data_IF_827832744889
#
_entry.id   IF_827832744889
#
_cell.length_a   1.000
_cell.length_b   1.000
_cell.length_c   1.000
_cell.angle_alpha   90.00
_cell.angle_beta   90.00
_cell.angle_gamma   90.00
#
_symmetry.space_group_name_H-M   'P 1'
#
loop_
_entity.id
_entity.type
_entity.pdbx_description
1 polymer ?
#
# COMPACT_ATOMS: atom_id res chain seq x y z
N UNK A 1 -11.43 5.05 1.40
CA UNK A 1 -10.96 4.84 -0.06
C UNK A 1 -9.68 5.37 -0.44
N UNK A 2 -9.14 5.41 -1.12
CA UNK A 2 -8.00 6.11 -2.29
C UNK A 2 -8.31 6.67 -2.99
N UNK A 3 -8.27 7.67 -3.07
CA UNK A 3 -8.77 8.74 -4.78
C UNK A 3 -7.56 8.58 -5.95
N UNK A 4 -7.00 7.52 -6.04
CA UNK A 4 -5.50 7.63 -6.57
C UNK A 4 -5.37 6.05 -6.84
N UNK A 5 -4.97 5.95 -8.54
CA UNK A 5 -4.41 4.34 -8.77
C UNK A 5 -3.95 3.82 -8.01
N UNK A 6 -4.37 2.39 -7.37
CA UNK A 6 -3.11 1.51 -6.55
C UNK A 6 -1.82 0.65 -7.44
N UNK A 7 -0.79 0.53 -6.97
CA UNK A 7 -0.14 -0.37 -7.91
C UNK A 7 0.61 -1.09 -6.55
N UNK A 8 0.32 -2.44 -6.40
CA UNK A 8 0.60 -3.46 -5.80
C UNK A 8 2.59 -3.47 -6.29
N UNK A 9 3.16 -3.65 -5.09
CA UNK A 9 5.29 -3.78 -5.61
C UNK A 9 5.56 -4.79 -4.36
N UNK A 10 6.39 -5.14 -4.95
CA UNK A 10 7.36 -6.49 -4.70
C UNK A 10 8.68 -6.72 -4.01
N UNK A 11 9.28 -4.74 -4.48
CA UNK A 11 10.67 -4.78 -4.32
C UNK A 11 10.51 -3.61 -4.94
N UNK A 12 12.31 -2.85 -4.69
CA UNK A 12 12.37 -1.72 -5.02
C UNK A 12 12.16 -1.23 -6.54
N UNK A 13 12.14 -2.49 -7.53
CA UNK A 13 12.44 -1.74 -8.57
C UNK A 13 11.20 -1.61 -9.33
N UNK A 14 9.47 -2.35 -8.46
CA UNK A 14 8.60 -1.51 -8.52
C UNK A 14 7.98 -0.41 -7.99
N UNK A 15 8.61 -0.19 -7.16
CA UNK A 15 8.56 1.08 -6.58
C UNK A 15 9.23 2.44 -7.48
N UNK A 16 10.21 2.02 -8.00
CA UNK A 16 10.50 2.54 -9.30
C UNK A 16 9.95 2.95 -10.45
N UNK A 17 9.71 1.97 -10.89
CA UNK A 17 9.39 1.37 -12.59
C UNK A 17 7.36 2.47 -12.19
N UNK A 18 6.34 2.18 -10.85
CA UNK A 18 5.22 2.78 -10.46
C UNK A 18 5.81 4.46 -10.21
N UNK A 19 6.87 4.73 -9.35
CA UNK A 19 7.09 6.25 -9.09
C UNK A 19 7.77 7.15 -10.61
N UNK A 20 8.05 6.37 -11.35
CA UNK A 20 9.13 7.34 -12.34
C UNK A 20 8.09 7.87 -13.67
N UNK A 21 6.53 7.56 -14.13
CA UNK A 21 5.77 8.25 -14.39
C UNK A 21 5.58 9.83 -14.11
N UNK A 22 5.58 10.05 -12.56
CA UNK A 22 5.59 11.40 -12.04
C UNK A 22 3.64 11.79 -11.43
N UNK A 23 3.15 10.58 -11.86
CA UNK A 23 1.66 10.46 -11.24
C UNK A 23 1.15 10.21 -9.87
N UNK A 24 0.49 10.97 -9.66
CA UNK A 24 -0.28 10.18 -8.22
C UNK A 24 -0.26 8.94 -8.24
N UNK A 25 -0.36 8.24 -6.85
CA UNK A 25 0.12 6.92 -6.95
C UNK A 25 -0.24 6.43 -5.38
N UNK A 26 -0.76 5.08 -5.73
CA UNK A 26 -0.98 4.46 -3.59
C UNK A 26 -0.29 3.40 -4.23
N UNK A 27 1.14 3.26 -3.01
CA UNK A 27 1.71 1.87 -3.59
C UNK A 27 1.27 1.03 -2.25
N UNK A 28 1.11 -0.19 -2.59
CA UNK A 28 0.37 -1.26 -2.11
C UNK A 28 1.48 -2.50 -1.72
N UNK A 29 1.66 -2.88 -0.11
CA UNK A 29 2.66 -4.17 -0.88
C UNK A 29 1.79 -5.19 -0.81
N UNK A 30 2.48 -6.12 -1.80
CA UNK A 30 2.15 -7.61 -2.03
C UNK A 30 1.26 -8.55 -0.69
N UNK A 31 0.43 -9.12 -0.94
CA UNK A 31 -0.70 -9.99 0.17
C UNK A 31 0.42 -10.22 1.60
N UNK A 32 -0.57 -9.77 2.58
CA UNK A 32 0.53 -10.25 4.26
C UNK A 32 1.84 -9.70 3.89
N UNK A 33 2.37 -8.86 3.09
CA UNK A 33 3.92 -8.19 3.24
C UNK A 33 4.56 -8.27 4.66
N UNK A 34 3.94 -7.87 5.58
CA UNK A 34 4.15 -7.14 7.08
C UNK A 34 4.00 -8.82 7.70
N UNK A 35 3.85 -10.15 7.27
CA UNK A 35 4.58 -11.18 7.84
C UNK A 35 5.71 -11.81 7.77
N UNK A 36 5.84 -11.60 6.18
CA UNK A 36 6.73 -12.26 6.27
C UNK A 36 8.21 -11.21 5.36
N UNK A 37 7.70 -10.02 5.19
CA UNK A 37 9.02 -9.26 5.05
C UNK A 37 9.22 -8.07 5.88
N UNK A 38 7.56 -7.55 6.92
CA UNK A 38 7.42 -6.85 8.19
C UNK A 38 7.89 -5.52 7.60
N UNK A 39 7.47 -4.89 8.63
CA UNK A 39 7.60 -3.48 8.96
C UNK A 39 8.67 -2.13 8.21
N UNK A 40 9.49 -2.84 8.97
CA UNK A 40 10.93 -1.87 8.30
C UNK A 40 11.66 -1.83 7.17
N UNK A 41 11.00 -3.18 6.69
CA UNK A 41 11.41 -3.30 5.17
C UNK A 41 10.22 -2.45 4.04
N UNK A 42 9.20 -2.52 4.38
CA UNK A 42 8.32 -1.36 4.00
C UNK A 42 8.11 -0.01 3.96
N UNK A 43 9.01 0.15 5.35
CA UNK A 43 9.18 1.46 5.50
C UNK A 43 10.41 1.80 4.60
N UNK A 44 11.73 1.07 4.92
CA UNK A 44 12.71 1.41 3.91
C UNK A 44 12.21 1.42 2.26
N UNK A 45 12.03 0.52 1.63
CA UNK A 45 11.47 0.99 0.38
C UNK A 45 10.64 2.44 0.14
N UNK A 46 9.82 2.59 0.77
CA UNK A 46 8.53 3.93 0.88
C UNK A 46 10.11 4.99 0.64
N UNK A 47 11.20 5.17 1.80
CA UNK A 47 12.05 5.96 2.43
C UNK A 47 12.64 6.27 0.80
N UNK A 48 13.46 4.95 0.28
CA UNK A 48 13.79 4.88 -1.00
C UNK A 48 13.32 6.01 -2.10
N UNK A 49 12.10 5.27 -1.91
CA UNK A 49 11.12 6.01 -3.00
C UNK A 49 10.55 7.32 -3.02
N UNK A 50 10.80 8.10 -1.99
CA UNK A 50 10.33 9.39 -1.30
C UNK A 50 12.05 10.14 -1.53
N UNK A 51 13.10 9.44 -1.41
CA UNK A 51 13.94 10.29 -1.62
C UNK A 51 14.59 10.22 -3.00
N UNK A 52 14.60 9.33 -4.23
CA UNK A 52 14.31 8.85 -5.54
C UNK A 52 13.58 10.02 -6.19
N UNK A 53 12.40 10.12 -6.09
CA UNK A 53 11.25 10.46 -7.09
C UNK A 53 10.33 11.75 -5.87
N UNK A 54 11.28 12.73 -4.84
CA UNK A 54 10.65 13.84 -3.92
C UNK A 54 9.53 14.51 -4.78
N UNK A 55 9.29 14.79 -6.31
CA UNK A 55 8.26 15.66 -6.88
C UNK A 55 7.10 14.41 -6.79
N UNK A 56 7.11 12.80 -6.82
CA UNK A 56 6.27 12.51 -7.22
C UNK A 56 5.25 11.88 -5.96
N UNK A 57 3.88 12.88 -6.13
CA UNK A 57 2.91 12.19 -4.98
C UNK A 57 2.66 11.17 -4.73
N UNK A 58 2.96 10.20 -3.57
CA UNK A 58 3.02 8.52 -3.11
C UNK A 58 2.34 8.92 -1.47
N UNK A 59 1.19 8.38 -1.97
CA UNK A 59 0.73 7.29 -0.22
C UNK A 59 1.24 5.60 -0.29
N UNK A 60 1.27 5.32 0.68
CA UNK A 60 1.58 4.03 0.83
C UNK A 60 0.78 2.92 1.92
N UNK A 61 -0.04 1.74 1.53
CA UNK A 61 -0.77 0.82 2.21
C UNK A 61 0.18 -0.64 2.27
N UNK A 62 0.58 -0.26 3.93
CA UNK A 62 0.89 -2.11 4.12
C UNK A 62 0.14 -3.18 4.30
N UNK A 63 0.16 -4.45 4.06
CA UNK A 63 -0.82 -5.23 4.17
C UNK A 63 -0.75 -6.03 5.01
N UNK A 64 -1.24 -6.10 6.32
CA UNK A 64 -1.21 -6.73 7.40
C UNK A 64 -1.93 -8.12 7.48
N UNK A 65 -2.66 -8.87 6.17
CA UNK A 65 -3.60 -10.19 6.15
C UNK A 65 -4.52 -10.03 7.41
N UNK A 66 -4.43 -11.52 7.77
CA UNK A 66 -5.06 -11.44 9.51
C UNK A 66 -3.93 -11.48 10.80
N UNK A 67 -3.69 -10.35 10.84
CA UNK A 67 -2.18 -10.38 12.12
C UNK A 67 -2.13 -8.89 12.31
N UNK A 68 -2.90 -9.23 13.66
CA UNK A 68 -3.19 -8.20 14.55
C UNK A 68 -1.85 -7.24 14.88
N UNK A 69 -1.42 -8.02 15.13
CA UNK A 69 0.40 -8.06 16.03
C UNK A 69 1.03 -7.00 15.23
N UNK A 70 1.39 -7.45 13.67
CA UNK A 70 1.37 -6.96 12.83
C UNK A 70 1.22 -5.77 12.35
N UNK A 71 -0.18 -5.38 12.15
CA UNK A 71 -0.86 -4.07 12.31
C UNK A 71 -0.59 -2.82 13.65
N UNK A 72 -0.43 -3.41 14.81
CA UNK A 72 0.25 -2.63 15.54
C UNK A 72 1.52 -2.22 15.49
N UNK A 73 2.19 -3.14 15.58
CA UNK A 73 3.69 -2.40 14.98
C UNK A 73 4.12 -1.90 14.29
N UNK A 74 3.46 -2.07 12.69
CA UNK A 74 3.38 -0.85 11.91
C UNK A 74 2.63 0.47 11.88
N UNK A 75 1.54 0.06 12.96
CA UNK A 75 1.01 1.90 13.21
C UNK A 75 2.00 2.34 14.33
N UNK A 76 2.61 1.90 14.99
CA UNK A 76 3.34 2.41 15.99
C UNK A 76 4.59 2.95 15.14
N UNK A 77 5.36 2.16 14.54
CA UNK A 77 6.24 2.43 13.53
C UNK A 77 5.83 3.85 12.73
N UNK A 78 4.70 4.10 12.99
CA UNK A 78 4.44 6.01 12.24
C UNK A 78 3.24 4.86 10.58
N UNK A 79 3.48 4.34 10.20
CA UNK A 79 2.51 3.83 9.36
C UNK A 79 1.07 4.43 9.08
N UNK A 80 0.99 5.12 8.15
CA UNK A 80 -0.38 5.95 8.06
C UNK A 80 -1.22 4.95 7.95
N UNK A 81 -1.27 3.86 6.82
CA UNK A 81 -2.61 2.79 5.94
C UNK A 81 -1.88 1.44 6.11
N UNK A 82 -2.63 0.94 6.72
CA UNK A 82 -2.50 -0.44 7.14
C UNK A 82 -3.71 -1.45 5.97
N UNK A 83 -3.56 -2.55 5.98
CA UNK A 83 -4.75 -3.20 5.50
C UNK A 83 -4.44 -4.47 6.65
N UNK A 84 -6.15 -4.73 7.68
CA UNK A 84 -6.24 -5.63 8.71
C UNK A 84 -7.41 -6.19 8.09
N UNK A 85 -7.78 -7.99 7.89
CA UNK A 85 -8.88 -8.25 7.52
C UNK A 85 -9.76 -8.27 8.78
N UNK A 86 -11.16 -7.60 8.02
CA UNK A 86 -11.62 -7.22 8.82
C UNK A 86 -12.64 -8.11 9.75
N UNK A 87 -12.63 -9.64 9.39
CA UNK A 87 -12.65 -11.15 10.34
C UNK A 87 -11.78 -10.95 11.48
N UNK A 88 -11.10 -10.70 11.38
CA UNK A 88 -9.81 -10.64 13.05
C UNK A 88 -10.86 -10.26 14.55
N UNK A 89 -11.10 -10.80 15.23
CA UNK A 89 -11.69 -10.43 16.45
C UNK A 89 -11.01 -9.03 17.20
N UNK A 90 -9.82 -8.94 16.84
CA UNK A 90 -8.93 -7.55 17.07
C UNK A 90 -9.14 -6.54 16.59
N UNK A 91 -9.85 -6.60 15.11
CA UNK A 91 -9.79 -5.40 14.15
C UNK A 91 -10.26 -4.04 14.58
N UNK A 92 -11.47 -3.97 15.72
CA UNK A 92 -12.12 -2.76 16.33
C UNK A 92 -11.04 -2.38 16.97
N UNK A 93 -10.44 -2.87 18.23
CA UNK A 93 -9.28 -2.42 18.90
C UNK A 93 -8.19 -1.63 17.72
N UNK A 94 -7.97 -2.06 17.12
CA UNK A 94 -6.66 -1.77 16.05
C UNK A 94 -7.20 -0.63 15.18
N UNK A 95 -8.52 -0.55 14.85
CA UNK A 95 -9.08 0.61 14.38
C UNK A 95 -9.49 1.89 14.99
N UNK A 96 -9.66 1.64 16.10
CA UNK A 96 -9.31 2.26 17.41
C UNK A 96 -7.66 3.24 17.36
N UNK A 97 -7.19 2.49 18.15
CA UNK A 97 -5.54 2.73 18.31
C UNK A 97 -5.23 3.57 16.47
N UNK A 98 -5.11 2.70 15.36
CA UNK A 98 -4.72 3.80 14.45
C UNK A 98 -5.76 5.19 13.76
N UNK A 99 -6.39 5.25 14.69
CA UNK A 99 -7.44 6.89 14.66
C UNK A 99 -6.73 7.58 15.51
N UNK A 100 -6.42 6.83 17.34
CA UNK A 100 -5.82 8.01 18.03
C UNK A 100 -4.62 7.92 17.44
N UNK A 101 -3.59 7.29 16.67
CA UNK A 101 -2.38 7.36 15.77
C UNK A 101 -2.79 8.61 14.79
N UNK A 102 -3.86 9.27 14.24
CA UNK A 102 -4.05 9.66 13.04
C UNK A 102 -3.64 8.70 11.87
N UNK A 103 -3.69 7.14 12.03
CA UNK A 103 -3.56 6.23 11.05
C UNK A 103 -4.92 5.66 10.57
N UNK A 104 -4.96 4.96 9.44
CA UNK A 104 -6.59 4.07 8.65
C UNK A 104 -6.11 2.92 8.84
N UNK A 105 -7.32 1.86 9.31
CA UNK A 105 -7.08 0.60 8.77
C UNK A 105 -8.30 0.37 7.67
N UNK A 106 -7.46 -0.67 6.67
CA UNK A 106 -8.61 -0.51 5.76
C UNK A 106 -8.93 -2.26 6.17
N UNK A 107 -10.28 -2.38 5.65
CA UNK A 107 -10.40 -3.75 5.73
C UNK A 107 -10.18 -4.86 4.40
N UNK A 108 -10.13 -4.24 3.23
CA UNK A 108 -9.84 -4.84 1.61
C UNK A 108 -8.52 -3.86 1.41
N UNK A 109 -8.01 -4.36 0.69
CA UNK A 109 -6.81 -3.75 -0.37
C UNK A 109 -7.81 -3.25 -1.30
N UNK A 110 -7.28 -1.78 -1.73
CA UNK A 110 -8.08 -0.80 -3.05
C UNK A 110 -7.92 -1.87 -4.22
N UNK A 111 -8.71 -1.79 -5.49
CA UNK A 111 -8.33 -2.32 -6.75
C UNK A 111 -7.17 -1.41 -7.46
N UNK A 112 -6.23 -2.81 -7.59
CA UNK A 112 -4.39 -2.53 -8.14
C UNK A 112 -4.12 -3.21 -9.05
N UNK A 113 -3.01 -2.64 -10.00
CA UNK A 113 -2.65 -3.55 -10.98
C UNK A 113 -1.60 -4.03 -9.65
N UNK A 114 -1.01 -5.67 -10.50
CA UNK A 114 -0.04 -6.02 -9.58
C UNK A 114 1.28 -6.45 -10.41
N UNK A 115 2.31 -5.59 -10.19
CA UNK A 115 3.99 -5.59 -10.68
C UNK A 115 4.52 -6.82 -10.71
N UNK A 116 3.97 -7.67 -9.77
CA UNK A 116 4.71 -9.47 -9.35
C UNK A 116 3.90 -10.47 -10.69
N UNK A 117 2.57 -9.55 -10.86
CA UNK A 117 1.77 -10.62 -11.91
C UNK A 117 1.98 -10.35 -13.26
N UNK A 118 3.12 -9.53 -13.74
CA UNK A 118 3.99 -9.49 -15.16
C UNK A 118 2.52 -8.45 -15.66
N UNK A 119 1.50 -7.11 -14.69
CA UNK A 119 0.75 -6.10 -15.39
C UNK A 119 1.38 -5.16 -15.61
N UNK A 120 2.92 -4.91 -15.72
CA UNK A 120 3.59 -3.71 -16.14
C UNK A 120 3.42 -3.49 -17.48
N UNK A 121 3.06 -3.92 -18.19
CA UNK A 121 2.42 -3.12 -19.70
C UNK A 121 1.48 -2.24 -19.84
N UNK A 122 0.63 -2.60 -18.26
CA UNK A 122 -0.46 -1.35 -18.54
C UNK A 122 -0.49 -0.16 -17.75
N UNK A 123 0.72 -0.14 -17.00
CA UNK A 123 0.88 0.85 -15.91
C UNK A 123 0.72 2.11 -16.31
N UNK A 124 1.18 2.23 -17.22
CA UNK A 124 0.91 3.97 -17.97
C UNK A 124 -0.88 4.04 -17.83
N UNK A 125 -1.52 3.44 -18.35
CA UNK A 125 -3.01 3.64 -18.60
C UNK A 125 -3.65 3.28 -17.55
N UNK A 126 -3.03 2.33 -16.45
CA UNK A 126 -3.88 2.48 -15.04
C UNK A 126 -3.46 3.67 -14.47
N UNK A 127 -2.30 4.11 -14.34
CA UNK A 127 -1.82 5.91 -13.60
C UNK A 127 -2.77 6.91 -14.38
N UNK A 128 -3.04 6.81 -15.48
CA UNK A 128 -4.05 7.82 -16.38
C UNK A 128 -5.39 7.70 -15.69
N UNK A 129 -5.50 6.61 -14.75
CA UNK A 129 -7.36 6.98 -14.64
C UNK A 129 -8.22 6.31 -15.87
N UNK A 130 -7.68 5.62 -16.72
CA UNK A 130 -8.90 4.88 -17.16
C UNK A 130 -9.38 3.68 -16.66
N UNK A 131 -10.07 3.76 -15.23
CA UNK A 131 -10.35 3.09 -14.00
C UNK A 131 -12.13 2.63 -14.35
N UNK A 132 -12.67 3.04 -15.49
CA UNK A 132 -14.40 3.05 -15.99
C UNK A 132 -14.03 2.35 -16.87
N UNK A 133 -12.67 1.76 -17.63
CA UNK A 133 -13.19 0.49 -18.52
C UNK A 133 -12.45 -0.88 -18.04
N UNK A 134 -12.47 -0.89 -16.94
CA UNK A 134 -11.00 -1.54 -16.63
C UNK A 134 -12.00 -2.52 -15.09
N UNK A 135 -13.49 -2.46 -15.27
CA UNK A 135 -14.13 -2.96 -14.05
C UNK A 135 -15.13 -3.98 -14.95
N UNK A 136 -14.70 -4.25 -15.85
CA UNK A 136 -16.23 -5.19 -17.03
C UNK A 136 -15.45 -6.08 -17.34
#
# INVERSE_FOLDING_TARGET
>A
MFSHPAVIVHGIDHVRLALRPGRKVVLVSSHGAALYAGTGWWRALMAIGRAEFPATPMTDLLDCAGAPGRALEALRAGQAAIRLDASVPAWPAVAAIATALGARVFPHRPPAIDLGQGDAWRLDAWLTGDTDRNLR
#
